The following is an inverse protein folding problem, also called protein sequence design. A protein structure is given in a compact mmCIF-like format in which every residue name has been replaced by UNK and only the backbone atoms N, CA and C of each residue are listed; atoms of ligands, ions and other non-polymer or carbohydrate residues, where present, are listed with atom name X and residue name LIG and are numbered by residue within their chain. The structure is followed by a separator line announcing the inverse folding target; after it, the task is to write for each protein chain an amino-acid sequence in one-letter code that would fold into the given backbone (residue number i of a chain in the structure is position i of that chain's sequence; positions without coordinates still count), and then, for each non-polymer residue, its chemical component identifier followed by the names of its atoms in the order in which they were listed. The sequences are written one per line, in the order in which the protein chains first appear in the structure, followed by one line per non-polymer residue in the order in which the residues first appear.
data_IF_853781654165
#
_entry.id   IF_853781654165
#
_cell.length_a   1.000
_cell.length_b   1.000
_cell.length_c   1.000
_cell.angle_alpha   90.00
_cell.angle_beta   90.00
_cell.angle_gamma   90.00
#
_symmetry.space_group_name_H-M   'P 1'
#
loop_
_entity.id
_entity.type
_entity.pdbx_description
1 polymer ?
#
# COMPACT_ATOMS: atom_id res chain seq x y z
N UNK A 1 23.53 -27.06 11.28
CA UNK A 1 23.56 -25.35 11.85
C UNK A 1 22.80 -24.82 11.53
N UNK A 2 22.06 -24.57 12.73
CA UNK A 2 20.78 -24.46 13.13
C UNK A 2 20.22 -22.87 12.27
N UNK A 3 18.93 -22.85 11.78
CA UNK A 3 18.88 -21.82 10.78
C UNK A 3 18.92 -20.91 11.71
N UNK A 4 19.30 -19.31 11.56
CA UNK A 4 19.38 -17.59 11.87
C UNK A 4 17.42 -17.51 12.23
N UNK A 5 17.92 -17.23 14.07
CA UNK A 5 16.20 -17.00 14.12
C UNK A 5 16.01 -15.58 13.60
N UNK A 6 14.70 -15.88 13.14
CA UNK A 6 14.06 -14.74 12.29
C UNK A 6 14.48 -13.24 13.12
N UNK A 7 14.60 -12.17 12.36
CA UNK A 7 14.94 -10.70 13.14
C UNK A 7 13.45 -10.79 13.81
N UNK A 8 13.63 -9.30 14.52
CA UNK A 8 12.44 -9.25 15.81
C UNK A 8 12.32 -7.48 15.02
N UNK A 9 10.75 -7.65 15.00
CA UNK A 9 10.22 -6.16 13.76
C UNK A 9 10.43 -5.03 15.27
N UNK A 10 11.52 -3.88 14.72
CA UNK A 10 11.69 -2.94 15.43
C UNK A 10 10.33 -1.72 15.92
N UNK A 11 10.06 -1.23 17.02
CA UNK A 11 8.69 -0.57 17.48
C UNK A 11 9.04 0.74 17.27
N UNK A 12 8.10 1.14 16.71
CA UNK A 12 7.72 2.64 16.38
C UNK A 12 7.90 3.08 14.73
N UNK A 13 7.77 2.55 13.98
CA UNK A 13 8.25 2.71 12.57
C UNK A 13 6.66 2.68 11.81
N UNK A 14 6.83 3.70 10.98
CA UNK A 14 5.67 3.52 9.83
C UNK A 14 5.31 2.30 9.10
N UNK A 15 4.50 2.14 8.21
CA UNK A 15 4.17 1.27 7.29
C UNK A 15 5.19 0.64 6.81
N UNK A 16 5.45 2.02 5.73
CA UNK A 16 6.63 2.38 5.05
C UNK A 16 8.19 1.58 5.21
N UNK A 17 8.71 2.12 6.44
CA UNK A 17 9.78 1.57 7.52
C UNK A 17 9.46 0.13 7.53
N UNK A 18 8.83 -0.54 8.35
CA UNK A 18 8.43 -1.95 8.10
C UNK A 18 8.82 -2.90 7.00
N UNK A 19 7.92 -2.10 5.68
CA UNK A 19 8.88 -3.09 4.92
C UNK A 19 10.05 -2.73 4.10
N UNK A 20 10.78 -1.86 4.50
CA UNK A 20 12.08 -1.46 4.42
C UNK A 20 12.65 -2.31 5.34
N UNK A 21 12.65 -2.46 6.82
CA UNK A 21 12.87 -3.45 7.57
C UNK A 21 12.77 -4.65 7.00
N UNK A 22 12.06 -4.96 6.65
CA UNK A 22 11.64 -6.49 5.74
C UNK A 22 12.64 -6.48 4.33
N UNK A 23 12.59 -5.49 3.55
CA UNK A 23 13.17 -5.86 2.39
C UNK A 23 15.16 -5.60 3.01
N UNK A 24 15.25 -5.05 3.97
CA UNK A 24 16.60 -5.01 4.24
C UNK A 24 17.09 -6.65 4.64
N UNK A 25 16.48 -7.19 5.52
CA UNK A 25 16.25 -8.45 6.49
C UNK A 25 16.71 -9.78 5.18
N UNK A 26 15.80 -9.70 3.94
CA UNK A 26 15.82 -10.12 2.90
C UNK A 26 17.25 -10.42 1.52
N UNK A 27 17.98 -9.11 2.49
CA UNK A 27 18.89 -9.18 1.32
C UNK A 27 18.56 -8.28 -0.62
N UNK A 28 17.80 -7.48 -0.20
CA UNK A 28 16.95 -6.59 -0.96
C UNK A 28 16.91 -5.34 -1.02
N UNK A 29 17.72 -4.55 -0.61
CA UNK A 29 17.30 -3.06 -0.25
C UNK A 29 17.12 -2.22 -1.05
N UNK A 30 15.80 -1.43 -0.64
CA UNK A 30 15.42 -0.44 -1.38
C UNK A 30 16.58 0.58 -1.99
N UNK A 31 16.18 1.22 -3.40
CA UNK A 31 17.18 2.26 -3.87
C UNK A 31 17.19 3.56 -2.60
N UNK A 32 18.01 3.93 -2.48
CA UNK A 32 18.19 5.40 -1.55
C UNK A 32 17.76 6.18 -1.92
N UNK A 33 17.08 6.69 -2.76
CA UNK A 33 17.09 7.75 -4.05
C UNK A 33 16.20 7.23 -5.23
N UNK A 34 15.18 8.17 -5.77
CA UNK A 34 13.97 7.49 -6.80
C UNK A 34 14.46 7.04 -8.29
N UNK A 35 14.67 6.45 -8.28
CA UNK A 35 14.78 5.59 -9.68
C UNK A 35 13.81 4.54 -10.66
N UNK A 36 14.08 4.65 -11.73
CA UNK A 36 13.16 3.62 -12.42
C UNK A 36 13.41 2.32 -12.34
N UNK A 37 12.73 1.21 -11.62
CA UNK A 37 13.56 -0.22 -11.66
C UNK A 37 13.77 -0.56 -13.44
N UNK A 38 14.53 -1.94 -12.82
CA UNK A 38 14.88 -2.76 -14.05
C UNK A 38 13.28 -3.38 -14.40
N UNK A 39 13.21 -3.89 -15.56
CA UNK A 39 11.72 -4.62 -15.79
C UNK A 39 11.52 -5.42 -15.40
N UNK A 40 12.20 -6.36 -15.05
CA UNK A 40 12.16 -7.60 -14.35
C UNK A 40 11.68 -7.23 -12.65
N UNK A 41 12.09 -5.87 -11.88
CA UNK A 41 11.79 -5.82 -11.10
C UNK A 41 10.28 -5.68 -10.91
N UNK A 42 9.91 -4.36 -11.88
CA UNK A 42 8.41 -4.09 -12.14
C UNK A 42 7.74 -5.44 -12.80
N UNK A 43 7.87 -6.61 -13.37
CA UNK A 43 7.65 -7.75 -13.40
C UNK A 43 6.78 -8.10 -12.32
N UNK A 44 7.97 -8.74 -11.19
CA UNK A 44 7.86 -8.74 -10.09
C UNK A 44 6.74 -8.07 -9.10
N UNK A 45 6.67 -7.13 -9.50
CA UNK A 45 6.35 -6.52 -8.57
C UNK A 45 4.26 -6.09 -9.10
N UNK A 46 4.38 -6.20 -10.22
CA UNK A 46 2.93 -6.02 -10.61
C UNK A 46 2.41 -7.40 -10.40
N UNK A 47 3.18 -8.42 -10.49
CA UNK A 47 2.52 -10.06 -10.55
C UNK A 47 2.53 -10.05 -9.00
N UNK A 48 3.21 -10.14 -8.18
CA UNK A 48 2.56 -9.74 -6.35
C UNK A 48 1.49 -8.56 -6.16
N UNK A 49 1.25 -7.98 -6.53
CA UNK A 49 0.11 -6.78 -6.43
C UNK A 49 -1.06 -8.09 -7.01
N UNK A 50 -0.82 -9.02 -8.63
CA UNK A 50 -2.29 -9.44 -8.77
C UNK A 50 -2.48 -10.40 -7.99
N UNK A 51 -1.44 -11.48 -7.37
CA UNK A 51 -1.82 -11.95 -6.88
C UNK A 51 -2.64 -11.75 -5.17
N UNK A 52 -2.33 -10.91 -4.24
CA UNK A 52 -2.15 -10.81 -3.33
C UNK A 52 -3.64 -9.73 -3.96
N UNK A 53 -4.09 -9.15 -4.61
CA UNK A 53 -5.68 -8.52 -5.36
C UNK A 53 -6.34 -9.61 -5.49
N UNK A 54 -6.06 -10.63 -5.89
CA UNK A 54 -6.78 -11.66 -6.49
C UNK A 54 -7.26 -12.63 -5.10
N UNK A 55 -6.32 -12.78 -4.21
CA UNK A 55 -6.89 -13.42 -2.63
C UNK A 55 -7.98 -12.09 -1.74
N UNK A 56 -7.09 -11.07 -2.05
CA UNK A 56 -8.56 -10.46 -1.45
C UNK A 56 -10.07 -10.42 -1.93
N UNK A 57 -10.01 -10.93 -3.62
CA UNK A 57 -11.04 -10.91 -4.50
C UNK A 57 -11.84 -12.20 -3.64
N UNK A 58 -11.19 -13.19 -3.67
CA UNK A 58 -11.41 -14.44 -3.21
C UNK A 58 -11.84 -14.35 -1.44
N UNK A 59 -11.45 -14.14 -0.60
CA UNK A 59 -11.52 -13.61 0.49
C UNK A 59 -12.93 -12.27 0.70
N UNK A 60 -13.19 -11.75 -0.18
CA UNK A 60 -14.07 -11.25 -0.54
C UNK A 60 -15.70 -11.63 -0.58
N UNK A 61 -15.50 -12.83 -2.18
CA UNK A 61 -16.49 -14.01 -2.01
C UNK A 61 -16.97 -14.57 -1.00
N UNK A 62 -16.02 -15.33 -0.05
CA UNK A 62 -16.02 -16.05 1.26
C UNK A 62 -17.00 -14.80 2.02
N UNK A 63 -16.61 -14.11 2.28
CA UNK A 63 -17.42 -13.37 3.51
C UNK A 63 -18.76 -13.08 2.57
N UNK A 64 -19.01 -12.22 1.77
CA UNK A 64 -20.47 -12.01 0.53
C UNK A 64 -20.92 -13.13 1.14
N UNK A 65 -20.49 -14.54 1.00
CA UNK A 65 -21.56 -15.55 0.69
C UNK A 65 -22.17 -15.67 2.06
N UNK A 66 -20.96 -15.58 3.15
CA UNK A 66 -21.72 -15.50 4.43
C UNK A 66 -22.87 -14.44 5.04
N UNK A 67 -22.95 -13.19 4.69
CA UNK A 67 -24.15 -12.32 4.31
C UNK A 67 -25.01 -12.46 3.67
N UNK A 68 -25.15 -13.86 2.68
CA UNK A 68 -26.18 -14.26 2.17
C UNK A 68 -26.93 -15.44 2.79
N UNK A 69 -26.50 -16.06 3.83
CA UNK A 69 -26.92 -16.86 4.68
C UNK A 69 -27.90 -16.21 6.01
N UNK A 70 -28.99 -16.92 6.60
CA UNK A 70 -29.85 -16.58 7.56
C UNK A 70 -29.02 -16.58 8.93
N UNK A 71 -27.78 -17.34 8.93
CA UNK A 71 -26.91 -17.40 9.97
C UNK A 71 -26.58 -15.89 10.20
N UNK A 72 -26.16 -15.31 11.84
CA UNK A 72 -25.59 -14.13 12.56
C UNK A 72 -24.60 -14.10 12.28
N UNK A 73 -24.04 -12.66 11.09
CA UNK A 73 -22.67 -12.42 10.84
C UNK A 73 -21.68 -11.95 12.30
N UNK A 74 -20.60 -12.74 12.51
CA UNK A 74 -19.80 -12.00 13.81
C UNK A 74 -18.67 -11.00 12.73
N UNK A 75 -18.09 -10.17 14.20
CA UNK A 75 -16.81 -9.73 13.64
C UNK A 75 -15.58 -10.01 13.43
N UNK A 76 -15.12 -11.59 13.77
CA UNK A 76 -14.33 -12.15 13.52
C UNK A 76 -14.49 -12.69 11.54
N UNK A 77 -15.88 -12.49 11.07
CA UNK A 77 -16.20 -13.32 9.81
C UNK A 77 -15.15 -12.31 8.78
N UNK A 78 -14.73 -10.83 8.94
CA UNK A 78 -14.03 -10.17 8.57
C UNK A 78 -12.37 -10.54 8.41
N UNK A 79 -12.49 -11.37 9.64
CA UNK A 79 -10.34 -12.02 9.54
C UNK A 79 -9.48 -12.09 8.22
N UNK A 80 -10.46 -13.12 7.70
CA UNK A 80 -9.87 -13.17 6.43
C UNK A 80 -9.50 -12.11 5.15
N UNK A 81 -10.82 -11.73 5.01
CA UNK A 81 -10.86 -10.21 3.86
C UNK A 81 -9.90 -9.34 4.55
N UNK A 82 -9.74 -8.97 5.74
CA UNK A 82 -9.11 -7.95 6.21
C UNK A 82 -7.18 -8.63 6.45
N UNK A 83 -7.12 -9.88 6.59
CA UNK A 83 -5.81 -9.91 6.29
C UNK A 83 -5.42 -9.97 5.11
N UNK A 84 -5.97 -10.30 3.91
CA UNK A 84 -5.51 -10.35 2.55
C UNK A 84 -5.64 -8.74 1.85
N UNK A 85 -6.41 -7.96 2.51
CA UNK A 85 -6.02 -6.28 2.30
C UNK A 85 -4.80 -5.24 3.26
N UNK A 86 -4.29 -6.24 3.76
CA UNK A 86 -3.11 -5.97 4.48
C UNK A 86 -2.10 -6.58 4.01
N UNK A 87 -1.99 -7.43 3.30
CA UNK A 87 -0.87 -8.17 2.59
C UNK A 87 -0.70 -7.48 1.06
N UNK A 88 -2.23 -7.07 0.74
CA UNK A 88 -2.16 -6.22 -0.33
C UNK A 88 -1.54 -4.57 -0.14
N UNK A 89 -1.56 -4.18 0.86
CA UNK A 89 -1.07 -2.85 1.43
C UNK A 89 0.33 -3.42 1.40
N UNK A 90 0.93 -4.51 1.87
CA UNK A 90 2.16 -4.95 2.30
C UNK A 90 3.13 -4.51 0.66
N UNK A 91 2.66 -5.25 0.05
CA UNK A 91 3.61 -5.54 -1.91
C UNK A 91 3.16 -4.39 -2.20
N UNK A 92 2.25 -3.19 -1.94
CA UNK A 92 1.96 -2.40 -2.38
C UNK A 92 2.75 -1.28 -2.36
N UNK A 93 2.87 -1.45 -0.99
CA UNK A 93 4.36 -0.05 0.00
C UNK A 93 5.57 -0.89 -1.01
N UNK A 94 5.99 -2.32 -0.98
CA UNK A 94 7.34 -2.76 -1.26
C UNK A 94 7.21 -2.56 -2.77
N UNK A 95 6.37 -2.25 -3.61
CA UNK A 95 6.51 -1.74 -4.94
C UNK A 95 6.55 0.30 -5.08
N UNK A 96 6.22 0.40 -4.52
CA UNK A 96 6.60 2.00 -4.09
C UNK A 96 7.66 2.09 -4.04
N UNK A 97 8.31 1.54 -2.61
CA UNK A 97 9.74 1.60 -2.17
C UNK A 97 10.96 0.72 -3.12
N UNK A 98 10.52 0.28 -3.85
CA UNK A 98 11.70 -0.53 -5.07
C UNK A 98 11.80 0.78 -5.80
N UNK A 99 10.94 1.58 -6.03
CA UNK A 99 11.34 2.81 -7.03
C UNK A 99 12.38 3.83 -5.83
N UNK A 100 12.51 2.99 -5.27
CA UNK A 100 13.60 4.38 -4.14
C UNK A 100 12.55 5.66 -4.26
N UNK A 101 11.52 5.69 -3.18
CA UNK A 101 10.23 6.70 -3.34
C UNK A 101 9.93 6.43 -1.62
N UNK A 102 10.31 7.30 -1.45
CA UNK A 102 9.34 7.29 0.65
C UNK A 102 7.76 7.21 -0.02
N UNK A 103 7.44 6.45 0.57
CA UNK A 103 6.08 6.17 0.55
C UNK A 103 5.28 6.90 1.14
N UNK A 104 5.64 7.58 2.42
CA UNK A 104 4.43 8.26 3.49
C UNK A 104 4.63 9.95 2.81
N UNK A 105 5.73 10.16 2.10
CA UNK A 105 5.61 11.00 1.70
C UNK A 105 4.89 11.61 0.52
N UNK A 106 4.52 10.16 -0.29
CA UNK A 106 3.59 10.42 -1.75
C UNK A 106 1.92 9.92 -0.81
N UNK A 107 1.91 9.09 0.21
CA UNK A 107 0.68 8.84 1.25
C UNK A 107 0.24 10.08 1.72
N UNK A 108 0.87 10.96 1.81
CA UNK A 108 0.24 12.50 2.63
C UNK A 108 -0.13 13.43 1.01
N UNK A 109 0.78 13.56 0.42
CA UNK A 109 0.11 14.55 -0.64
C UNK A 109 -0.99 13.52 -1.47
N UNK A 110 -1.49 12.33 -1.33
CA UNK A 110 -2.51 11.44 -2.06
C UNK A 110 -3.58 12.03 -1.10
N UNK A 111 -3.10 11.77 0.60
CA UNK A 111 -4.12 12.06 1.11
C UNK A 111 -4.79 13.28 1.34
N UNK A 112 -3.44 14.20 1.16
CA UNK A 112 -4.28 15.77 0.63
C UNK A 112 -5.32 16.38 0.22
N UNK A 113 -4.99 15.55 -0.84
CA UNK A 113 -5.63 15.25 -2.51
C UNK A 113 -7.28 14.93 -2.21
N UNK A 114 -7.09 13.92 -1.20
CA UNK A 114 -8.48 13.12 -1.02
C UNK A 114 -9.10 14.18 0.07
N UNK A 115 -9.01 14.41 1.04
CA UNK A 115 -9.04 15.47 2.14
C UNK A 115 -9.67 16.74 1.30
N UNK A 116 -9.29 16.99 0.16
CA UNK A 116 -9.94 18.54 -0.11
C UNK A 116 -11.20 18.00 -0.98
N UNK A 117 -11.40 17.00 -1.61
CA UNK A 117 -12.80 16.30 -1.16
C UNK A 117 -13.94 16.77 -0.75
N UNK A 118 -13.87 16.85 0.39
CA UNK A 118 -14.78 17.08 1.70
C UNK A 118 -15.47 18.56 1.08
N UNK A 119 -16.68 18.07 1.44
CA UNK A 119 -17.78 18.51 0.77
C UNK A 119 -17.89 19.17 -0.51
N UNK A 120 -17.53 17.83 -1.31
CA UNK A 120 -17.63 17.64 -2.90
C UNK A 120 -19.09 17.07 -3.00
N UNK A 121 -19.61 16.75 -4.16
CA UNK A 121 -21.44 16.77 -4.08
C UNK A 121 -21.06 14.74 -4.02
N UNK A 122 -22.27 14.02 -3.40
CA UNK A 122 -21.96 12.65 -3.41
C UNK A 122 -22.68 11.87 -4.50
N UNK A 123 -21.68 10.81 -5.29
CA UNK A 123 -22.44 9.74 -6.05
C UNK A 123 -23.69 9.04 -5.26
N UNK A 124 -24.63 8.54 -6.43
CA UNK A 124 -25.84 7.66 -5.27
C UNK A 124 -25.35 6.55 -4.50
N UNK A 125 -24.01 5.58 -4.79
CA UNK A 125 -23.01 4.73 -4.36
C UNK A 125 -22.16 5.40 -3.04
N UNK A 126 -22.63 6.39 -2.77
CA UNK A 126 -22.23 7.23 -1.68
C UNK A 126 -20.61 7.98 -2.09
N UNK A 127 -19.90 7.74 -2.92
CA UNK A 127 -18.52 8.06 -3.20
C UNK A 127 -18.82 9.60 -3.38
N UNK A 128 -17.52 10.38 -2.85
CA UNK A 128 -17.36 11.82 -3.02
C UNK A 128 -17.07 11.96 -4.37
N UNK A 129 -17.41 12.96 -4.77
CA UNK A 129 -17.10 13.33 -6.55
C UNK A 129 -16.40 14.75 -6.16
N UNK A 130 -15.47 14.98 -7.01
CA UNK A 130 -14.32 16.28 -7.19
C UNK A 130 -15.12 17.35 -6.76
N UNK A 131 -15.21 18.51 -6.14
CA UNK A 131 -15.70 19.56 -6.29
C UNK A 131 -15.13 20.60 -7.46
N UNK A 132 -15.57 21.44 -7.76
CA UNK A 132 -15.06 22.41 -8.63
C UNK A 132 -13.34 23.15 -8.20
N UNK A 133 -12.69 22.97 -9.41
CA UNK A 133 -11.52 23.65 -8.97
C UNK A 133 -10.64 22.58 -8.09
N UNK A 134 -10.88 21.31 -7.90
CA UNK A 134 -10.37 20.62 -7.18
C UNK A 134 -9.23 20.08 -7.70
N UNK A 135 -7.97 20.18 -7.52
CA UNK A 135 -6.42 19.89 -7.78
C UNK A 135 -5.90 18.02 -7.69
N UNK A 136 -5.48 17.29 -8.29
CA UNK A 136 -4.89 16.01 -7.71
C UNK A 136 -3.61 16.29 -7.19
N UNK A 137 -3.65 14.95 -6.54
CA UNK A 137 -2.47 14.59 -5.61
C UNK A 137 -0.84 14.80 -6.89
N UNK A 138 0.05 15.94 -6.74
CA UNK A 138 1.17 15.82 -7.24
C UNK A 138 2.29 15.23 -6.64
N UNK A 139 1.92 14.01 -7.17
CA UNK A 139 2.86 12.83 -7.25
C UNK A 139 4.14 12.81 -7.25
N UNK A 140 4.44 13.61 -9.09
CA UNK A 140 5.58 14.12 -9.33
C UNK A 140 6.52 14.96 -8.90
N UNK A 141 5.86 15.78 -8.55
CA UNK A 141 6.82 17.14 -7.49
C UNK A 141 7.17 16.66 -6.24
N UNK A 142 6.44 15.66 -5.16
CA UNK A 142 6.93 14.93 -4.66
C UNK A 142 8.21 14.14 -4.89
N UNK A 143 7.87 12.84 -5.69
CA UNK A 143 9.27 12.40 -6.24
C UNK A 143 10.54 13.43 -6.55
N UNK A 144 10.36 13.94 -7.55
CA UNK A 144 11.41 14.86 -8.20
C UNK A 144 12.22 16.01 -6.77
N UNK A 145 11.55 16.28 -5.48
CA UNK A 145 12.20 16.85 -4.38
C UNK A 145 13.00 15.69 -4.00
N UNK A 146 12.86 14.55 -4.05
CA UNK A 146 13.36 13.59 -3.15
C UNK A 146 14.57 13.36 -3.72
N UNK A 147 14.43 13.45 -5.37
CA UNK A 147 15.57 13.04 -6.20
C UNK A 147 17.09 14.16 -6.09
N UNK A 148 16.31 15.59 -5.70
CA UNK A 148 17.43 16.40 -5.70
C UNK A 148 17.77 16.20 -4.10
N UNK A 149 17.01 16.12 -3.09
CA UNK A 149 17.92 16.42 -1.90
C UNK A 149 19.13 15.63 -1.75
N UNK A 150 19.99 16.50 -1.49
CA UNK A 150 21.66 15.37 -1.46
C UNK A 150 21.32 14.63 0.12
N UNK A 151 21.92 13.56 0.13
CA UNK A 151 21.60 12.56 0.71
C UNK A 151 22.39 13.12 2.14
N UNK A 152 21.53 13.65 3.59
CA UNK A 152 22.54 13.99 4.60
C UNK A 152 22.78 12.86 5.35
#
# INVERSE_FOLDING_TARGET
MEPAKPPVPQPGLTNAQKIVEFHDAVGAPVPPKPVVPSLEILQLRHKLLQEEFAEVTEAWEKLTAVLHTDDPAYPADVTEWVHELADLLYVTYGAILTCGVDADAVFAEVHRANLSKAGGPRRADGKILKPPGWQPADVRSVIEQQAETEGA
#
